data_IF_312859614777
#
_entry.id   IF_312859614777
#
_cell.length_a   1.000
_cell.length_b   1.000
_cell.length_c   1.000
_cell.angle_alpha   90.00
_cell.angle_beta   90.00
_cell.angle_gamma   90.00
#
_symmetry.space_group_name_H-M   'P 1'
#
loop_
_entity.id
_entity.type
_entity.pdbx_description
1 polymer ?
#
# COMPACT_ATOMS: atom_id res chain seq x y z
N UNK A 1 -46.53 -73.32 25.56
CA UNK A 1 -45.52 -73.81 25.16
C UNK A 1 -44.00 -72.96 25.29
N UNK A 2 -43.79 -72.17 26.08
CA UNK A 2 -42.61 -71.57 26.07
C UNK A 2 -41.65 -71.48 27.26
N UNK A 3 -41.86 -72.35 28.29
CA UNK A 3 -40.44 -72.93 29.42
C UNK A 3 -40.14 -73.48 29.26
N UNK A 4 -39.98 -74.32 28.17
CA UNK A 4 -38.72 -75.85 28.41
C UNK A 4 -37.15 -75.04 27.81
N UNK A 5 -37.55 -74.12 26.99
CA UNK A 5 -36.48 -73.35 26.38
C UNK A 5 -35.24 -72.98 27.84
N UNK A 6 -35.67 -72.21 28.67
CA UNK A 6 -34.90 -71.69 30.04
C UNK A 6 -34.29 -72.51 30.91
N UNK A 7 -34.67 -73.74 30.95
CA UNK A 7 -34.15 -74.84 32.06
C UNK A 7 -32.53 -75.55 31.47
N UNK A 8 -32.58 -74.88 30.10
CA UNK A 8 -31.10 -75.66 30.24
C UNK A 8 -30.16 -74.37 29.86
N UNK A 9 -28.97 -74.34 30.97
CA UNK A 9 -28.18 -73.15 30.92
C UNK A 9 -26.98 -73.24 29.58
N UNK A 10 -27.14 -74.46 29.47
CA UNK A 10 -26.17 -74.38 27.97
C UNK A 10 -26.79 -73.78 26.54
N UNK A 11 -28.08 -74.12 26.37
CA UNK A 11 -28.85 -73.36 25.66
C UNK A 11 -29.29 -72.05 25.51
N UNK A 12 -29.32 -71.39 27.01
CA UNK A 12 -29.30 -70.03 27.61
C UNK A 12 -28.46 -69.51 26.92
N UNK A 13 -27.21 -69.66 27.28
CA UNK A 13 -25.81 -69.87 27.03
C UNK A 13 -25.30 -69.57 25.37
N UNK A 14 -25.68 -70.43 24.47
CA UNK A 14 -26.01 -70.31 23.11
C UNK A 14 -26.94 -68.94 22.59
N UNK A 15 -27.80 -69.08 23.28
CA UNK A 15 -28.71 -67.81 22.57
C UNK A 15 -27.94 -67.05 23.22
N UNK A 16 -28.31 -66.40 24.18
CA UNK A 16 -27.24 -64.89 24.67
C UNK A 16 -25.85 -65.01 24.20
N UNK A 17 -25.12 -65.58 23.44
CA UNK A 17 -24.12 -65.64 22.36
C UNK A 17 -24.72 -65.14 21.01
N UNK A 18 -25.58 -65.87 20.38
CA UNK A 18 -26.13 -65.60 18.92
C UNK A 18 -26.47 -63.99 18.82
N UNK A 19 -27.83 -63.82 20.39
CA UNK A 19 -28.03 -62.79 20.57
C UNK A 19 -26.79 -61.29 20.68
N UNK A 20 -25.75 -61.81 21.13
CA UNK A 20 -24.86 -60.90 21.30
C UNK A 20 -23.88 -60.69 20.18
N UNK A 21 -23.49 -61.27 19.60
CA UNK A 21 -23.50 -61.22 17.73
C UNK A 21 -24.33 -60.50 17.19
N UNK A 22 -25.60 -60.62 17.11
CA UNK A 22 -26.65 -60.00 16.77
C UNK A 22 -26.53 -58.48 16.68
N UNK A 23 -26.37 -58.25 17.89
CA UNK A 23 -26.66 -57.19 18.73
C UNK A 23 -24.89 -56.18 18.04
N UNK A 24 -24.41 -56.89 18.09
CA UNK A 24 -22.63 -56.60 17.68
C UNK A 24 -22.52 -56.31 16.31
N UNK A 25 -23.35 -57.45 15.49
CA UNK A 25 -23.50 -56.55 13.73
C UNK A 25 -23.83 -55.75 13.51
N UNK A 26 -25.44 -56.00 14.50
CA UNK A 26 -25.90 -54.28 14.47
C UNK A 26 -25.48 -53.31 14.54
N UNK A 27 -25.44 -52.91 16.19
CA UNK A 27 -24.04 -52.24 16.03
C UNK A 27 -23.17 -51.44 15.29
N UNK A 28 -22.11 -52.50 14.95
CA UNK A 28 -21.44 -51.92 13.53
C UNK A 28 -21.74 -51.59 12.48
N UNK A 29 -22.75 -52.33 11.96
CA UNK A 29 -23.57 -51.74 10.96
C UNK A 29 -24.29 -50.38 10.78
N UNK A 30 -24.69 -49.99 12.04
CA UNK A 30 -25.43 -48.87 12.25
C UNK A 30 -24.54 -47.57 12.47
N UNK A 31 -23.05 -48.41 13.63
CA UNK A 31 -22.43 -47.25 13.78
C UNK A 31 -21.84 -46.04 12.38
N UNK A 32 -21.79 -47.04 11.24
CA UNK A 32 -21.29 -46.76 9.91
C UNK A 32 -22.32 -46.23 8.73
N UNK A 33 -23.33 -45.68 9.38
CA UNK A 33 -24.45 -45.00 8.94
C UNK A 33 -23.46 -43.73 8.08
N UNK A 34 -24.29 -43.91 6.62
CA UNK A 34 -23.90 -42.33 5.84
C UNK A 34 -24.27 -41.50 6.54
N UNK A 35 -23.45 -40.17 7.05
CA UNK A 35 -23.62 -39.25 7.81
C UNK A 35 -23.27 -38.05 7.01
N UNK A 36 -23.63 -36.64 6.49
CA UNK A 36 -23.43 -35.62 5.90
C UNK A 36 -22.70 -34.37 7.14
N UNK A 37 -21.77 -33.62 6.33
CA UNK A 37 -21.12 -32.77 6.94
C UNK A 37 -21.50 -31.69 6.42
N UNK A 38 -20.42 -30.29 6.42
CA UNK A 38 -20.33 -29.40 6.10
C UNK A 38 -18.91 -28.40 6.56
N UNK A 39 -18.24 -28.32 5.11
CA UNK A 39 -17.49 -27.49 5.44
C UNK A 39 -17.18 -25.81 4.78
N UNK A 40 -17.25 -24.83 5.43
CA UNK A 40 -17.07 -23.77 5.22
C UNK A 40 -16.21 -23.04 4.30
N UNK A 41 -16.15 -22.04 3.69
CA UNK A 41 -15.02 -20.89 3.31
C UNK A 41 -14.10 -21.89 2.89
N UNK A 42 -14.14 -22.52 1.91
CA UNK A 42 -13.69 -23.28 0.85
C UNK A 42 -12.59 -22.42 -0.24
N UNK A 43 -11.50 -22.55 -0.21
CA UNK A 43 -11.35 -21.14 -1.70
C UNK A 43 -11.76 -21.50 -3.05
N UNK A 44 -11.94 -20.95 -3.97
CA UNK A 44 -12.12 -21.31 -4.81
C UNK A 44 -10.80 -21.16 -5.83
N UNK A 45 -10.31 -22.26 -6.42
CA UNK A 45 -8.85 -21.83 -7.72
C UNK A 45 -9.09 -21.80 -8.81
N UNK A 46 -8.56 -20.43 -9.62
CA UNK A 46 -8.69 -20.59 -10.98
C UNK A 46 -7.78 -21.78 -11.59
N UNK A 47 -7.88 -22.05 -12.67
CA UNK A 47 -7.45 -22.74 -14.00
C UNK A 47 -7.35 -22.65 -15.22
N UNK A 48 -6.32 -22.41 -15.56
CA UNK A 48 -6.01 -21.76 -16.91
C UNK A 48 -5.69 -20.32 -16.90
N UNK A 49 -5.49 -19.89 -15.67
CA UNK A 49 -5.46 -18.30 -15.79
C UNK A 49 -4.12 -18.05 -16.94
N UNK A 50 -3.21 -19.00 -17.33
CA UNK A 50 -2.10 -18.55 -18.49
C UNK A 50 -2.85 -18.68 -19.85
N UNK A 51 -3.82 -18.75 -19.81
CA UNK A 51 -4.47 -18.82 -21.47
C UNK A 51 -5.16 -17.48 -21.49
N UNK A 52 -6.04 -16.63 -20.60
CA UNK A 52 -6.18 -15.36 -19.98
C UNK A 52 -4.79 -14.38 -20.68
N UNK A 53 -3.79 -14.85 -20.20
CA UNK A 53 -2.40 -13.63 -20.04
C UNK A 53 -1.98 -13.76 -21.36
N UNK A 54 -1.69 -14.94 -22.53
CA UNK A 54 -1.49 -15.36 -23.52
C UNK A 54 -2.63 -14.28 -24.36
N UNK A 55 -3.77 -14.06 -24.27
CA UNK A 55 -4.36 -13.18 -24.91
C UNK A 55 -4.69 -11.47 -23.88
N UNK A 56 -3.61 -11.46 -23.49
CA UNK A 56 -3.64 -10.03 -22.78
C UNK A 56 -4.59 -9.77 -21.92
N UNK A 57 -5.25 -10.69 -21.11
CA UNK A 57 -6.63 -10.71 -20.46
C UNK A 57 -6.06 -11.17 -19.29
N UNK A 58 -7.11 -10.64 -18.10
CA UNK A 58 -6.87 -10.87 -16.33
C UNK A 58 -7.99 -10.73 -16.03
N UNK A 59 -7.98 -11.51 -14.61
CA UNK A 59 -9.17 -11.29 -13.92
C UNK A 59 -9.19 -10.07 -12.98
N UNK A 60 -10.23 -9.40 -13.16
CA UNK A 60 -10.41 -7.88 -12.60
C UNK A 60 -10.97 -8.23 -11.29
N UNK A 61 -12.23 -9.10 -11.11
CA UNK A 61 -13.09 -9.19 -9.60
C UNK A 61 -14.06 -10.79 -10.49
N UNK A 62 -13.38 -11.07 -9.07
CA UNK A 62 -14.95 -12.64 -8.91
C UNK A 62 -15.43 -12.25 -7.79
N UNK A 63 -16.90 -12.28 -7.92
CA UNK A 63 -17.95 -12.40 -7.30
C UNK A 63 -17.70 -12.67 -5.57
N UNK A 64 -17.22 -13.80 -5.65
CA UNK A 64 -16.72 -14.60 -4.52
C UNK A 64 -15.39 -15.09 -4.37
N UNK A 65 -14.93 -15.55 -3.09
CA UNK A 65 -13.66 -16.18 -4.05
C UNK A 65 -13.79 -17.49 -2.80
N UNK A 66 -14.62 -17.62 -2.41
CA UNK A 66 -14.77 -19.25 -1.50
C UNK A 66 -16.33 -19.57 -1.42
N UNK A 67 -16.49 -21.02 -1.04
CA UNK A 67 -17.66 -21.72 -1.24
C UNK A 67 -17.70 -22.69 -0.28
N UNK A 68 -19.26 -23.23 0.48
CA UNK A 68 -19.78 -24.58 0.97
C UNK A 68 -19.87 -25.18 0.83
N UNK A 69 -19.35 -26.60 0.99
CA UNK A 69 -19.29 -27.66 0.38
C UNK A 69 -20.17 -28.63 1.68
N UNK A 70 -21.41 -29.09 1.26
CA UNK A 70 -21.96 -30.64 2.18
C UNK A 70 -21.88 -32.18 1.52
N UNK A 71 -21.06 -32.84 2.05
CA UNK A 71 -21.12 -33.78 1.51
C UNK A 71 -21.07 -35.12 2.48
N UNK A 72 -21.21 -35.88 2.04
CA UNK A 72 -21.87 -37.53 2.68
C UNK A 72 -20.51 -38.56 2.37
N UNK A 73 -20.91 -39.40 3.63
CA UNK A 73 -19.53 -40.32 3.67
C UNK A 73 -20.27 -41.18 4.70
N UNK A 74 -19.22 -42.31 5.37
CA UNK A 74 -18.64 -43.12 6.22
C UNK A 74 -18.21 -42.50 7.65
N UNK A 75 -19.08 -42.62 8.70
CA UNK A 75 -18.40 -41.28 9.68
C UNK A 75 -16.89 -41.18 10.17
N UNK A 76 -16.45 -42.48 9.95
CA UNK A 76 -14.90 -42.32 10.14
C UNK A 76 -14.36 -42.17 9.55
N UNK A 77 -14.39 -41.96 8.46
CA UNK A 77 -14.25 -41.21 6.98
C UNK A 77 -14.40 -39.36 7.20
N UNK A 78 -15.74 -39.40 7.22
CA UNK A 78 -15.87 -37.56 7.76
C UNK A 78 -14.91 -36.85 8.37
N UNK A 79 -15.20 -37.76 10.04
CA UNK A 79 -13.72 -37.23 11.03
C UNK A 79 -12.39 -36.34 10.48
N UNK A 80 -11.82 -37.52 9.36
CA UNK A 80 -10.32 -37.25 8.95
C UNK A 80 -10.77 -35.82 7.84
N UNK A 81 -11.76 -36.06 7.17
CA UNK A 81 -12.40 -34.77 5.83
C UNK A 81 -11.86 -33.09 6.42
N UNK A 82 -11.13 -32.48 5.95
CA UNK A 82 -10.70 -31.25 6.19
C UNK A 82 -10.38 -30.03 4.57
N UNK A 83 -10.96 -29.18 4.94
CA UNK A 83 -11.46 -27.95 3.78
C UNK A 83 -9.97 -27.83 2.93
N UNK A 84 -9.05 -28.29 3.23
CA UNK A 84 -7.91 -28.86 2.03
C UNK A 84 -7.74 -29.91 1.32
N UNK A 85 -8.77 -31.01 1.46
CA UNK A 85 -9.28 -32.08 1.45
C UNK A 85 -9.67 -31.93 -0.42
N UNK A 86 -10.56 -30.41 -0.28
CA UNK A 86 -11.64 -30.05 -1.47
C UNK A 86 -10.80 -29.20 -2.27
N UNK A 87 -11.22 -29.22 -3.32
CA UNK A 87 -10.48 -28.23 -4.95
C UNK A 87 -11.59 -27.95 -5.27
N UNK A 88 -12.16 -26.57 -5.38
CA UNK A 88 -12.85 -26.07 -5.95
C UNK A 88 -12.42 -25.07 -6.73
N UNK A 89 -12.68 -25.36 -8.39
CA UNK A 89 -12.37 -25.34 -9.52
C UNK A 89 -12.67 -24.34 -10.52
N UNK A 90 -12.34 -23.04 -10.75
CA UNK A 90 -13.10 -22.14 -11.69
C UNK A 90 -12.59 -21.76 -12.97
N UNK A 91 -13.15 -22.77 -14.35
CA UNK A 91 -11.84 -22.87 -15.17
C UNK A 91 -12.22 -21.30 -16.50
N UNK A 92 -10.93 -20.84 -16.03
CA UNK A 92 -10.49 -19.62 -17.33
C UNK A 92 -10.33 -19.70 -18.51
N UNK A 93 -10.64 -20.80 -19.49
CA UNK A 93 -10.48 -20.89 -20.49
C UNK A 93 -11.39 -20.73 -21.73
N UNK A 94 -11.36 -19.96 -22.50
CA UNK A 94 -11.93 -19.22 -23.32
C UNK A 94 -12.63 -18.15 -23.20
N UNK A 95 -12.53 -17.52 -21.58
CA UNK A 95 -13.55 -16.42 -21.12
C UNK A 95 -12.74 -15.51 -22.41
N UNK A 96 -14.15 -13.91 -22.11
CA UNK A 96 -14.00 -12.80 -23.12
C UNK A 96 -14.03 -11.66 -22.15
N UNK A 97 -13.35 -11.14 -22.55
CA UNK A 97 -13.13 -9.07 -21.73
C UNK A 97 -15.20 -9.48 -21.61
N UNK A 98 -15.14 -8.50 -20.29
CA UNK A 98 -16.44 -8.39 -19.47
C UNK A 98 -16.44 -9.57 -18.48
N UNK A 99 -18.27 -9.23 -18.22
CA UNK A 99 -18.45 -10.46 -17.26
C UNK A 99 -18.85 -12.02 -17.90
N UNK A 100 -18.06 -13.09 -17.05
CA UNK A 100 -18.45 -14.16 -17.88
C UNK A 100 -19.15 -15.06 -16.39
N UNK A 101 -19.66 -15.99 -16.84
CA UNK A 101 -20.68 -16.91 -16.03
C UNK A 101 -19.53 -18.02 -15.75
N UNK A 102 -19.39 -18.67 -14.94
CA UNK A 102 -18.50 -19.71 -14.77
C UNK A 102 -18.86 -20.86 -13.80
N UNK A 103 -19.04 -21.98 -14.54
CA UNK A 103 -19.50 -22.93 -13.54
C UNK A 103 -18.12 -23.68 -12.63
N UNK A 104 -18.60 -23.97 -10.99
CA UNK A 104 -17.37 -24.42 -10.61
C UNK A 104 -17.69 -26.27 -10.54
N UNK A 105 -16.24 -26.28 -10.53
CA UNK A 105 -16.39 -28.05 -10.47
C UNK A 105 -15.31 -28.38 -8.92
N UNK A 106 -16.08 -29.43 -8.52
CA UNK A 106 -15.23 -29.84 -7.08
C UNK A 106 -14.90 -30.87 -7.36
N UNK A 107 -13.36 -31.08 -6.39
CA UNK A 107 -12.88 -32.56 -6.88
C UNK A 107 -12.36 -32.93 -4.87
N UNK A 108 -13.39 -34.07 -4.71
CA UNK A 108 -13.26 -34.17 -3.11
C UNK A 108 -12.75 -35.63 -3.14
N UNK A 109 -11.48 -35.84 -2.03
CA UNK A 109 -11.11 -37.22 -1.31
C UNK A 109 -12.01 -38.59 -1.76
N UNK A 110 -11.58 -39.90 -2.20
CA UNK A 110 -11.84 -40.96 -2.27
C UNK A 110 -12.74 -41.74 -1.23
N UNK A 111 -13.94 -41.85 -1.64
CA UNK A 111 -14.91 -42.30 -0.43
C UNK A 111 -15.46 -41.16 0.23
N UNK A 112 -16.01 -40.21 -0.55
CA UNK A 112 -16.50 -38.81 -0.11
C UNK A 112 -17.45 -38.41 -1.01
N UNK A 113 -18.63 -38.58 -0.88
CA UNK A 113 -19.91 -38.08 -1.82
C UNK A 113 -20.47 -36.19 -1.97
N UNK A 114 -19.32 -35.73 -2.55
CA UNK A 114 -20.39 -34.01 -2.73
C UNK A 114 -21.80 -33.67 -2.97
N UNK A 115 -22.55 -33.72 -2.24
CA UNK A 115 -24.18 -33.43 -2.14
C UNK A 115 -24.72 -32.29 -2.95
N UNK A 116 -24.01 -31.21 -2.23
CA UNK A 116 -24.13 -29.62 -3.10
C UNK A 116 -23.13 -28.91 -2.59
N UNK A 117 -22.98 -27.48 -3.36
CA UNK A 117 -22.25 -26.82 -3.04
C UNK A 117 -23.00 -25.63 -2.64
N UNK A 118 -22.59 -24.27 -2.12
CA UNK A 118 -23.50 -23.31 -1.81
C UNK A 118 -23.73 -22.28 -2.80
N UNK A 119 -23.05 -22.36 -4.03
CA UNK A 119 -23.11 -21.93 -5.30
C UNK A 119 -22.15 -22.85 -6.24
N UNK A 120 -22.92 -23.06 -7.42
CA UNK A 120 -22.41 -23.61 -8.22
C UNK A 120 -22.24 -22.81 -9.54
N UNK A 121 -22.29 -21.42 -9.70
CA UNK A 121 -21.90 -20.68 -10.92
C UNK A 121 -21.44 -19.80 -9.99
N UNK A 122 -20.21 -19.04 -10.84
CA UNK A 122 -19.75 -17.52 -10.39
C UNK A 122 -19.11 -16.81 -11.27
N UNK A 123 -20.09 -15.69 -11.03
CA UNK A 123 -19.37 -14.13 -12.22
C UNK A 123 -18.60 -14.20 -11.90
N UNK A 124 -17.10 -13.39 -13.09
CA UNK A 124 -16.01 -13.42 -13.14
C UNK A 124 -15.91 -12.05 -14.25
N UNK A 125 -15.67 -11.07 -13.76
CA UNK A 125 -15.12 -10.27 -14.59
C UNK A 125 -13.86 -10.41 -15.09
N UNK A 126 -13.63 -9.74 -16.43
CA UNK A 126 -12.41 -10.06 -17.17
C UNK A 126 -11.90 -9.11 -17.49
N UNK A 127 -10.77 -8.59 -17.70
CA UNK A 127 -10.35 -7.24 -18.00
C UNK A 127 -9.04 -6.95 -18.81
N UNK A 128 -8.47 -5.88 -19.83
CA UNK A 128 -7.10 -6.31 -20.53
C UNK A 128 -5.72 -6.21 -19.42
N UNK A 129 -5.28 -7.13 -19.75
CA UNK A 129 -4.01 -7.11 -18.95
C UNK A 129 -3.00 -5.89 -19.82
N UNK A 130 -3.14 -4.94 -19.08
CA UNK A 130 -1.84 -3.86 -19.49
C UNK A 130 -0.88 -3.48 -18.56
N UNK A 131 0.58 -3.00 -19.10
CA UNK A 131 1.57 -2.58 -18.35
C UNK A 131 1.85 -0.84 -18.54
N UNK A 132 1.77 -0.34 -17.69
CA UNK A 132 1.91 0.87 -17.38
C UNK A 132 3.43 1.65 -16.45
N UNK A 133 4.00 2.20 -17.28
CA UNK A 133 4.97 3.25 -16.25
C UNK A 133 4.21 4.12 -15.31
N UNK A 134 4.31 4.25 -13.90
CA UNK A 134 3.74 4.73 -12.71
C UNK A 134 5.09 5.82 -12.37
N UNK A 135 4.63 7.20 -12.20
CA UNK A 135 6.22 7.65 -11.33
C UNK A 135 5.68 7.71 -9.96
N UNK A 136 6.93 7.27 -9.23
CA UNK A 136 7.52 7.21 -8.23
C UNK A 136 7.69 8.87 -7.63
N UNK A 137 6.88 8.64 -6.32
CA UNK A 137 6.80 9.71 -5.56
C UNK A 137 6.84 9.85 -4.06
N UNK A 138 7.69 10.99 -3.13
CA UNK A 138 8.27 10.36 -2.20
C UNK A 138 7.46 11.16 -0.91
N UNK A 139 7.21 10.50 0.24
CA UNK A 139 6.60 11.31 1.23
C UNK A 139 7.20 11.19 2.50
N UNK A 140 7.76 12.21 3.33
CA UNK A 140 8.22 11.81 4.71
C UNK A 140 7.31 11.47 5.21
N UNK A 141 7.32 10.71 6.24
CA UNK A 141 5.99 10.30 7.40
C UNK A 141 6.82 10.78 8.96
N UNK A 142 6.33 10.95 9.90
CA UNK A 142 6.95 11.23 11.32
C UNK A 142 7.70 12.03 11.56
N UNK A 143 7.66 13.23 11.23
CA UNK A 143 8.72 14.18 10.97
C UNK A 143 8.29 14.78 12.73
N UNK A 144 9.19 14.79 13.55
CA UNK A 144 9.11 15.39 15.12
C UNK A 144 9.76 16.43 15.58
N UNK A 145 11.02 16.76 14.28
CA UNK A 145 11.93 17.91 14.73
C UNK A 145 11.58 19.48 14.12
N UNK A 146 11.47 20.75 14.19
CA UNK A 146 11.38 21.60 13.84
C UNK A 146 12.97 21.97 13.54
N UNK A 147 14.08 21.60 14.44
CA UNK A 147 15.34 22.21 14.28
C UNK A 147 16.26 21.20 12.86
N UNK A 148 15.35 20.41 12.37
CA UNK A 148 16.14 19.29 11.44
C UNK A 148 15.13 19.04 10.29
N UNK A 149 15.52 18.48 9.25
CA UNK A 149 14.46 18.48 7.72
C UNK A 149 15.01 16.97 7.53
N UNK A 150 14.06 15.87 7.11
CA UNK A 150 15.16 15.06 6.13
C UNK A 150 14.95 15.24 4.62
N UNK A 151 16.09 15.18 4.16
CA UNK A 151 16.02 16.13 2.66
C UNK A 151 16.30 14.32 1.89
N UNK A 152 15.63 14.51 0.32
CA UNK A 152 15.95 12.91 -0.39
C UNK A 152 17.15 13.52 -1.33
N UNK A 153 17.96 13.28 -1.62
CA UNK A 153 19.22 13.34 -2.31
C UNK A 153 18.56 12.49 -3.55
N UNK A 154 18.52 11.13 -3.44
CA UNK A 154 18.28 10.73 -4.86
C UNK A 154 17.39 9.31 -5.04
N UNK A 155 16.77 9.20 -6.12
CA UNK A 155 16.00 7.87 -5.72
C UNK A 155 16.47 6.86 -6.59
N UNK A 156 16.13 5.53 -6.84
CA UNK A 156 17.05 4.99 -7.92
C UNK A 156 16.32 4.72 -8.95
N UNK A 157 14.87 4.52 -8.63
CA UNK A 157 13.71 4.86 -9.98
C UNK A 157 12.67 5.75 -9.97
N UNK A 158 12.52 6.72 -11.11
CA UNK A 158 11.50 7.81 -10.94
C UNK A 158 10.69 6.95 -11.56
N UNK A 159 10.54 6.00 -12.50
CA UNK A 159 9.15 5.68 -12.85
C UNK A 159 9.54 3.72 -12.46
N UNK A 160 8.49 3.39 -12.33
CA UNK A 160 8.38 1.92 -12.06
C UNK A 160 6.85 1.08 -12.85
N UNK A 161 7.00 -0.07 -13.62
CA UNK A 161 6.25 -0.63 -14.56
C UNK A 161 4.96 -1.44 -13.63
N UNK A 162 3.52 -0.66 -13.91
CA UNK A 162 2.62 -1.13 -12.86
C UNK A 162 1.73 -2.18 -13.88
N UNK A 163 1.45 -3.73 -13.56
CA UNK A 163 1.10 -4.28 -14.50
C UNK A 163 -0.64 -4.67 -14.06
N UNK A 164 -1.58 -5.05 -14.68
CA UNK A 164 -2.67 -5.75 -13.85
C UNK A 164 -3.86 -5.15 -15.08
N UNK A 165 -4.99 -5.20 -14.40
CA UNK A 165 -6.17 -5.37 -15.20
C UNK A 165 -6.35 -3.77 -15.08
N UNK A 166 -7.12 -3.32 -16.51
CA UNK A 166 -6.75 -1.79 -17.28
C UNK A 166 -7.37 -1.11 -16.11
N UNK A 167 -8.81 -1.31 -15.79
CA UNK A 167 -9.40 -0.73 -14.76
C UNK A 167 -8.99 -0.10 -13.90
N UNK A 168 -7.87 -1.07 -13.28
CA UNK A 168 -7.51 -0.99 -11.83
C UNK A 168 -5.43 -0.14 -12.20
N UNK A 169 -4.84 -0.24 -13.23
CA UNK A 169 -3.89 0.16 -13.51
C UNK A 169 -4.02 1.62 -13.99
N UNK A 170 -5.32 1.88 -14.62
CA UNK A 170 -5.66 3.32 -15.15
C UNK A 170 -6.31 4.35 -13.40
N UNK A 171 -6.18 3.63 -12.64
CA UNK A 171 -6.49 4.32 -11.53
C UNK A 171 -5.41 4.65 -10.23
N UNK A 172 -4.56 3.85 -10.99
CA UNK A 172 -2.97 3.95 -10.31
C UNK A 172 -2.37 5.42 -11.06
N UNK A 173 -2.73 6.57 -10.33
CA UNK A 173 -1.84 8.28 -10.73
C UNK A 173 -0.15 8.15 -10.24
N UNK A 174 0.33 7.19 -9.60
CA UNK A 174 1.76 7.26 -8.75
C UNK A 174 1.80 6.04 -8.02
N UNK A 175 3.06 6.00 -7.45
CA UNK A 175 3.68 5.11 -6.76
C UNK A 175 4.26 5.62 -4.96
N UNK A 176 3.18 5.56 -4.37
CA UNK A 176 3.83 6.66 -2.72
C UNK A 176 5.28 5.40 -2.76
N UNK A 177 6.32 5.76 -2.15
CA UNK A 177 7.85 5.89 -1.18
C UNK A 177 7.51 6.59 -0.10
N UNK A 178 6.63 5.97 0.87
CA UNK A 178 6.92 6.52 2.75
C UNK A 178 8.30 6.48 3.08
N UNK A 179 8.78 7.61 3.22
CA UNK A 179 10.30 7.88 4.22
C UNK A 179 10.15 8.14 5.56
N UNK A 180 10.02 7.18 6.58
CA UNK A 180 10.14 7.29 7.73
C UNK A 180 11.51 8.53 7.94
N UNK A 181 11.26 9.70 8.56
CA UNK A 181 12.30 10.52 9.11
C UNK A 181 12.74 10.36 10.28
N UNK A 182 12.51 9.52 11.51
CA UNK A 182 13.29 8.88 12.52
C UNK A 182 14.58 7.88 11.79
N UNK A 183 14.24 7.27 10.32
CA UNK A 183 15.30 6.69 10.11
C UNK A 183 16.19 7.40 9.04
N UNK A 184 15.96 8.36 8.90
CA UNK A 184 17.22 9.45 8.26
C UNK A 184 18.12 9.42 8.91
N UNK A 185 19.37 9.67 8.90
CA UNK A 185 20.65 9.96 9.87
C UNK A 185 21.28 11.09 8.92
N UNK A 186 22.25 11.86 9.56
CA UNK A 186 22.60 13.08 9.42
C UNK A 186 24.19 12.88 7.95
N UNK A 187 24.12 11.29 8.45
CA UNK A 187 24.96 11.21 6.88
C UNK A 187 24.23 10.56 5.64
N UNK A 188 24.77 10.85 4.23
CA UNK A 188 24.08 9.84 3.40
C UNK A 188 23.69 8.63 3.24
N UNK A 189 22.11 8.23 3.21
CA UNK A 189 21.99 6.90 3.28
C UNK A 189 21.34 6.09 1.98
N UNK A 190 21.29 4.97 1.89
CA UNK A 190 20.08 4.37 1.21
C UNK A 190 19.34 4.06 1.54
N UNK A 191 18.25 4.13 1.58
CA UNK A 191 16.72 3.48 1.88
C UNK A 191 16.19 3.13 1.35
N UNK A 192 15.43 1.43 1.98
CA UNK A 192 14.81 0.58 0.87
C UNK A 192 13.37 0.95 1.41
N UNK A 193 12.74 1.18 0.25
CA UNK A 193 11.33 1.44 0.81
C UNK A 193 10.51 1.01 -0.28
N UNK A 194 9.44 0.01 0.43
CA UNK A 194 8.48 -0.71 0.00
C UNK A 194 7.10 0.69 -1.15
N UNK A 195 7.00 0.38 -2.45
CA UNK A 195 6.22 1.19 -3.39
C UNK A 195 4.69 0.83 -3.19
N UNK A 196 3.88 2.02 -2.75
CA UNK A 196 2.79 1.61 -2.33
C UNK A 196 1.63 2.47 -3.93
N UNK A 197 0.91 1.53 -5.04
CA UNK A 197 0.17 2.08 -5.82
C UNK A 197 -1.06 3.24 -5.56
N UNK A 198 -1.18 3.89 -5.56
CA UNK A 198 -1.98 4.96 -5.28
C UNK A 198 -2.89 5.92 -6.28
N UNK A 199 -3.85 6.31 -5.79
CA UNK A 199 -4.77 6.70 -6.92
C UNK A 199 -4.80 8.24 -6.68
N UNK A 200 -5.69 9.19 -7.28
CA UNK A 200 -5.55 10.72 -7.23
C UNK A 200 -5.90 11.17 -5.64
N UNK A 201 -6.60 10.08 -4.69
CA UNK A 201 -7.06 10.73 -3.73
C UNK A 201 -6.00 9.92 -2.68
N UNK A 202 -4.48 9.44 -3.08
CA UNK A 202 -3.51 8.94 -2.11
C UNK A 202 -4.22 7.49 -1.61
N UNK A 203 -5.01 6.93 -1.98
CA UNK A 203 -5.61 5.89 -1.59
C UNK A 203 -4.85 4.54 -2.27
N UNK A 204 -4.72 3.39 -1.70
CA UNK A 204 -3.83 2.27 -2.24
C UNK A 204 -5.13 1.74 -3.34
N UNK A 205 -4.04 1.24 -4.18
CA UNK A 205 -4.73 0.83 -4.94
C UNK A 205 -4.45 -0.86 -4.99
N UNK A 206 -5.71 -1.75 -4.64
CA UNK A 206 -5.01 -3.15 -4.59
C UNK A 206 -5.92 -4.47 -5.57
N UNK A 207 -4.54 -5.25 -5.80
CA UNK A 207 -4.51 -5.95 -7.38
C UNK A 207 -3.66 -5.10 -8.52
N UNK A 208 -3.03 -4.97 -8.00
CA UNK A 208 -2.06 -4.44 -9.02
C UNK A 208 -0.61 -5.15 -9.19
N UNK A 209 0.20 -5.46 -9.91
CA UNK A 209 1.26 -6.29 -10.18
C UNK A 209 2.95 -5.15 -10.06
N UNK A 210 3.30 -4.71 -9.15
CA UNK A 210 4.60 -4.06 -9.55
C UNK A 210 6.11 -4.88 -9.93
N UNK A 211 6.26 -4.37 -11.03
CA UNK A 211 7.65 -4.96 -11.62
C UNK A 211 9.20 -4.81 -10.49
N UNK A 212 8.96 -3.83 -9.74
CA UNK A 212 9.97 -3.63 -8.64
C UNK A 212 8.84 -3.31 -7.50
N UNK A 213 8.51 -4.25 -6.12
CA UNK A 213 7.74 -3.71 -5.34
C UNK A 213 8.54 -2.34 -3.95
N UNK A 214 9.79 -2.54 -4.79
CA UNK A 214 10.76 -1.33 -3.49
C UNK A 214 11.96 -0.63 -4.24
N UNK A 215 11.95 0.41 -3.90
CA UNK A 215 13.43 1.36 -4.24
C UNK A 215 14.11 1.86 -3.32
N UNK A 216 15.44 1.76 -4.01
CA UNK A 216 16.12 3.04 -2.59
C UNK A 216 16.20 4.15 -2.97
N UNK A 217 16.22 4.84 -1.54
CA UNK A 217 15.68 6.31 -1.52
C UNK A 217 17.09 6.75 -0.47
N UNK A 218 18.19 7.33 -1.57
CA UNK A 218 18.81 7.95 -0.33
C UNK A 218 18.82 9.40 -0.01
N UNK A 219 19.01 9.29 1.19
CA UNK A 219 18.61 10.59 2.24
C UNK A 219 19.45 11.32 3.06
N UNK A 220 19.60 12.32 3.78
CA UNK A 220 20.06 12.87 4.67
C UNK A 220 19.20 13.79 5.72
N UNK A 221 19.75 13.89 6.82
CA UNK A 221 19.04 14.80 7.77
C UNK A 221 19.93 16.37 7.81
N UNK A 222 19.10 17.20 7.09
CA UNK A 222 19.74 18.62 6.97
C UNK A 222 19.47 19.20 8.61
N UNK A 223 20.23 19.88 9.07
CA UNK A 223 20.13 20.29 10.50
C UNK A 223 19.96 22.20 9.86
N UNK A 224 18.99 22.44 11.09
CA UNK A 224 18.79 24.28 10.62
C UNK A 224 19.56 25.42 11.49
N UNK A 225 19.97 26.38 11.07
CA UNK A 225 20.90 27.64 11.49
C UNK A 225 20.34 28.50 11.20
N UNK A 226 20.24 29.68 11.87
CA UNK A 226 20.10 30.99 11.85
C UNK A 226 21.28 31.55 12.08
N UNK A 227 21.56 32.18 11.00
CA UNK A 227 22.55 33.32 10.81
C UNK A 227 22.34 34.72 10.46
N UNK A 228 23.31 35.86 10.65
CA UNK A 228 22.93 37.29 10.36
C UNK A 228 22.85 37.22 9.41
N UNK A 229 21.75 37.64 8.29
CA UNK A 229 21.78 37.98 7.05
C UNK A 229 21.87 40.00 6.33
N UNK A 230 23.03 39.82 5.84
CA UNK A 230 23.61 41.02 5.48
C UNK A 230 22.88 41.35 4.00
N UNK A 231 22.12 42.71 3.66
CA UNK A 231 21.59 42.69 2.64
C UNK A 231 22.45 44.44 2.04
N UNK A 232 23.63 44.30 1.27
CA UNK A 232 24.07 45.21 0.57
C UNK A 232 22.57 46.04 0.14
N UNK A 233 23.11 47.19 0.06
CA UNK A 233 21.45 48.79 -0.11
C UNK A 233 22.32 49.56 -0.94
N UNK A 234 21.65 49.84 -1.91
CA UNK A 234 22.70 50.85 -3.02
C UNK A 234 21.45 52.05 -3.55
N UNK A 235 21.67 53.05 -4.15
CA UNK A 235 20.73 53.78 -4.59
C UNK A 235 19.88 54.64 -3.54
N UNK A 236 20.10 54.73 -2.54
CA UNK A 236 18.76 55.66 -1.17
C UNK A 236 18.88 57.23 -1.44
N UNK A 237 19.56 57.73 -2.13
CA UNK A 237 19.71 59.11 -2.66
C UNK A 237 18.92 59.06 -3.50
N UNK A 238 18.25 59.77 -3.48
CA UNK A 238 16.75 60.60 -4.35
C UNK A 238 16.61 62.17 -4.16
N UNK A 239 16.47 62.52 -5.22
CA UNK A 239 16.06 64.35 -4.76
C UNK A 239 14.76 64.51 -4.52
N UNK A 240 14.09 65.32 -2.93
CA UNK A 240 13.22 65.25 -2.53
C UNK A 240 11.91 64.27 -2.32
N UNK A 241 13.00 62.49 -2.01
CA UNK A 241 12.35 61.53 -1.99
C UNK A 241 13.05 61.07 -0.38
N UNK A 242 12.55 60.96 0.37
CA UNK A 242 13.35 59.66 1.72
C UNK A 242 12.66 58.45 1.52
N UNK A 243 13.61 57.85 1.54
CA UNK A 243 13.39 55.84 1.16
C UNK A 243 13.84 55.53 2.62
N UNK A 244 12.85 55.41 3.19
CA UNK A 244 13.14 54.26 4.17
C UNK A 244 13.29 52.60 3.62
N UNK A 245 13.43 52.18 4.50
CA UNK A 245 13.41 50.08 3.90
C UNK A 245 13.93 49.49 5.81
N UNK A 246 12.99 48.61 5.27
CA UNK A 246 13.07 47.26 6.83
C UNK A 246 13.66 46.23 5.85
N UNK A 247 14.61 45.30 6.20
CA UNK A 247 15.34 43.89 6.08
C UNK A 247 15.02 43.30 7.25
N UNK A 248 15.04 41.92 6.97
CA UNK A 248 15.25 40.64 8.19
C UNK A 248 16.92 40.67 8.35
N UNK A 249 16.93 40.88 9.88
CA UNK A 249 18.29 40.83 10.22
C UNK A 249 19.11 39.32 10.40
N UNK A 250 18.20 38.32 10.56
CA UNK A 250 18.77 36.87 9.99
C UNK A 250 17.70 36.51 9.20
N UNK A 251 18.51 34.74 8.65
CA UNK A 251 18.18 34.14 7.85
C UNK A 251 17.96 32.73 8.58
N UNK A 252 17.02 31.54 8.47
CA UNK A 252 17.23 30.19 8.68
C UNK A 252 18.07 29.62 7.65
N UNK A 253 18.74 29.06 7.62
CA UNK A 253 19.37 28.69 6.29
C UNK A 253 19.28 26.62 7.34
N UNK A 254 19.53 25.69 5.86
CA UNK A 254 19.30 24.15 6.31
C UNK A 254 20.37 23.82 5.42
N UNK A 255 21.44 22.69 5.87
CA UNK A 255 22.22 21.70 5.50
C UNK A 255 22.85 20.83 6.04
N UNK A 256 24.12 20.23 5.98
CA UNK A 256 24.75 19.21 6.92
C UNK A 256 25.42 19.66 7.72
N UNK A 257 26.06 19.27 9.05
CA UNK A 257 26.30 19.52 9.54
C UNK A 257 27.85 20.40 9.45
N UNK A 258 28.77 19.65 8.80
CA UNK A 258 29.89 20.18 7.76
C UNK A 258 29.66 21.66 6.99
N UNK A 259 28.82 21.67 6.20
CA UNK A 259 27.86 22.89 5.40
C UNK A 259 27.69 23.99 6.36
N UNK A 260 27.05 23.36 7.27
CA UNK A 260 26.53 24.67 8.51
C UNK A 260 27.74 25.43 8.92
N UNK A 261 28.21 24.19 9.63
CA UNK A 261 29.94 25.26 10.33
C UNK A 261 30.86 26.04 9.56
N UNK A 262 30.57 26.08 8.46
CA UNK A 262 31.55 26.96 7.21
C UNK A 262 30.80 28.14 7.10
N UNK A 263 29.14 28.44 8.03
CA UNK A 263 28.59 29.43 7.77
C UNK A 263 28.37 30.32 9.04
N UNK A 264 29.42 31.65 8.84
CA UNK A 264 28.80 32.62 9.80
C UNK A 264 27.81 33.47 9.60
N UNK A 265 27.98 34.37 8.40
CA UNK A 265 26.92 35.35 8.08
C UNK A 265 26.24 34.52 6.50
N UNK A 266 24.87 34.82 5.86
CA UNK A 266 24.77 34.92 4.56
C UNK A 266 24.52 36.05 4.19
N UNK A 267 24.58 36.61 2.92
CA UNK A 267 24.81 37.82 2.14
C UNK A 267 24.12 37.70 0.94
N UNK A 268 23.17 39.08 0.89
CA UNK A 268 22.40 39.22 -0.44
C UNK A 268 22.84 39.60 -1.77
N UNK A 269 22.09 39.28 -2.88
CA UNK A 269 22.71 40.27 -3.92
C UNK A 269 21.84 41.57 -3.22
N UNK A 270 22.81 42.42 -4.11
CA UNK A 270 22.58 44.03 -3.69
C UNK A 270 21.83 44.31 -4.16
N UNK A 271 20.48 45.23 -3.39
CA UNK A 271 19.63 45.34 -3.67
C UNK A 271 19.56 47.44 -4.49
N UNK A 272 19.58 47.58 -5.37
CA UNK A 272 19.62 48.68 -5.62
C UNK A 272 17.65 49.53 -5.72
N UNK A 273 18.20 50.36 -5.20
CA UNK A 273 17.10 51.69 -4.79
C UNK A 273 16.65 52.74 -5.71
N UNK A 274 17.62 52.88 -6.73
CA UNK A 274 17.73 54.35 -7.41
C UNK A 274 16.68 54.34 -8.68
N UNK A 275 15.93 53.21 -8.75
CA UNK A 275 14.77 53.41 -9.52
C UNK A 275 13.57 52.93 -8.60
N UNK A 276 13.20 53.17 -7.08
CA UNK A 276 11.83 52.96 -6.37
C UNK A 276 11.22 54.32 -6.03
N UNK A 277 10.54 54.93 -6.54
CA UNK A 277 9.78 56.15 -6.40
C UNK A 277 8.49 55.98 -5.18
N UNK A 278 7.89 54.33 -5.20
CA UNK A 278 7.06 53.75 -4.75
C UNK A 278 7.36 53.18 -3.72
N UNK A 279 6.17 52.87 -2.45
CA UNK A 279 6.46 52.09 -1.94
C UNK A 279 6.03 50.72 -2.44
N UNK A 280 7.40 49.65 -1.71
CA UNK A 280 7.21 48.17 -2.72
C UNK A 280 8.02 47.18 -1.89
N UNK A 281 8.02 45.97 -2.22
CA UNK A 281 8.61 44.98 -1.55
C UNK A 281 9.44 44.37 -2.55
N UNK A 282 10.80 44.22 -2.56
CA UNK A 282 11.86 43.63 -3.11
C UNK A 282 12.05 42.57 -2.36
N UNK A 283 11.76 41.32 -3.32
CA UNK A 283 12.72 39.84 -2.78
C UNK A 283 14.01 39.79 -2.43
N UNK A 284 14.43 39.25 -1.01
CA UNK A 284 15.71 39.32 -1.04
C UNK A 284 16.33 37.50 -1.86
N UNK A 285 17.87 38.08 -2.58
CA UNK A 285 18.01 36.97 -3.12
C UNK A 285 19.19 36.30 -2.37
N UNK A 286 19.06 35.12 -1.54
CA UNK A 286 20.24 35.00 -0.64
C UNK A 286 21.44 34.54 -1.67
N UNK A 287 22.87 34.81 -1.29
CA UNK A 287 23.70 34.12 -1.96
C UNK A 287 24.53 32.80 -1.04
N UNK A 288 24.26 31.49 -1.16
CA UNK A 288 24.39 30.50 -0.10
C UNK A 288 25.61 29.37 -0.95
N UNK A 289 26.48 28.58 -0.01
CA UNK A 289 27.20 28.11 -0.79
C UNK A 289 26.79 26.79 -0.90
N UNK A 290 27.15 25.76 -2.25
CA UNK A 290 26.57 24.05 -1.88
C UNK A 290 26.47 23.72 -0.75
N UNK A 291 25.53 23.01 -0.73
CA UNK A 291 24.87 21.57 0.15
C UNK A 291 24.49 22.92 1.39
N UNK A 292 23.89 24.11 0.94
CA UNK A 292 22.64 24.82 1.51
C UNK A 292 21.63 25.24 1.13
N UNK A 293 20.58 25.36 1.84
CA UNK A 293 19.69 25.96 0.94
C UNK A 293 18.49 27.02 2.28
N UNK A 294 17.52 27.42 2.15
CA UNK A 294 17.13 28.27 2.88
C UNK A 294 15.83 27.58 3.36
N UNK A 295 15.68 27.41 4.65
CA UNK A 295 14.58 26.56 5.72
C UNK A 295 13.36 26.97 5.28
N UNK A 296 12.08 26.47 5.00
CA UNK A 296 10.64 26.74 4.64
C UNK A 296 10.64 27.29 5.47
N UNK A 297 10.93 27.81 6.72
CA UNK A 297 9.97 28.60 8.04
C UNK A 297 11.30 29.54 8.33
N UNK A 298 12.02 30.12 7.18
CA UNK A 298 13.15 31.17 7.36
C UNK A 298 12.36 32.66 7.60
N UNK A 299 11.02 32.59 7.26
CA UNK A 299 10.26 33.74 7.17
C UNK A 299 10.00 34.47 5.51
N UNK A 300 9.25 35.44 6.01
CA UNK A 300 9.51 36.60 4.33
C UNK A 300 10.93 37.16 4.38
N UNK A 301 11.36 36.81 3.09
CA UNK A 301 12.88 37.24 3.15
C UNK A 301 12.41 38.74 1.53
N UNK A 302 12.20 39.94 1.81
CA UNK A 302 12.11 41.07 1.57
C UNK A 302 12.56 42.16 1.68
N UNK A 303 12.62 42.87 1.51
CA UNK A 303 12.98 44.22 1.74
C UNK A 303 11.68 45.09 1.55
N UNK A 304 11.17 45.71 2.65
CA UNK A 304 10.27 46.38 2.56
C UNK A 304 10.01 47.88 2.64
N UNK A 305 10.33 48.56 1.51
CA UNK A 305 10.47 49.98 1.24
C UNK A 305 9.52 50.79 1.21
N UNK A 306 9.91 51.83 1.79
CA UNK A 306 8.46 53.03 2.17
C UNK A 306 9.19 54.47 1.49
N UNK A 307 8.94 55.27 0.88
CA UNK A 307 8.98 56.33 -0.08
C UNK A 307 7.83 57.53 0.67
N UNK A 308 8.80 58.49 0.96
CA UNK A 308 7.87 59.68 1.35
C UNK A 308 8.13 60.65 0.36
N UNK A 309 7.51 61.29 0.51
CA UNK A 309 7.80 62.93 -0.23
C UNK A 309 8.68 63.87 0.81
N UNK A 310 9.66 64.38 0.38
CA UNK A 310 10.34 65.43 1.27
C UNK A 310 9.22 66.96 1.19
N UNK A 311 8.32 66.97 2.36
CA UNK A 311 7.51 68.39 2.27
C UNK A 311 8.49 69.33 2.49
N UNK A 312 8.47 70.14 1.54
CA UNK A 312 9.04 71.61 1.00
C UNK A 312 8.13 72.51 2.18
N UNK A 313 8.80 73.18 3.52
CA UNK A 313 8.61 73.91 4.61
C UNK A 313 9.06 75.23 3.14
N UNK A 314 7.77 75.48 3.21
CA UNK A 314 7.10 77.07 3.10
C UNK A 314 7.61 78.06 4.02
#
# INVERSE_FOLDING_TARGET
ALPILLKNNKVNMAIALVMAIVLWAYVLVSDNQASTNTLRNIPITFANEETLTENDLVVLQAERDTVNITFSGQRTTLTKVKAGNFKVIADLEGLKKGENVVRLRVVGPDNVTVESMSVQKISITIDDLITVKKPVQTQIINQTSDDSEPYIVQLSQENVAVEGAATLVNKVTGLLARVDAQKVENEMKALTIALIPVDKSGKEVEGVHLQTDKVSVTTVMLNKKTVPLSVPIIGQEHDNLEISYQVPKTITVKGTDAALAAISEVTCETVDLSKVYDDTQIALKPILTDGVTVATDSGNLNCDVTVKGAETLT
#
